data_IF_963538673581
#
_entry.id   IF_963538673581
#
_cell.length_a   1.000
_cell.length_b   1.000
_cell.length_c   1.000
_cell.angle_alpha   90.00
_cell.angle_beta   90.00
_cell.angle_gamma   90.00
#
_symmetry.space_group_name_H-M   'P 1'
#
loop_
_entity.id
_entity.type
_entity.pdbx_description
1 polymer ?
#
# COMPACT_ATOMS: atom_id res chain seq x y z
N UNK A 1 -4.29 -15.95 13.31
CA UNK A 1 -3.40 -14.47 13.39
C UNK A 1 -2.54 -13.57 12.22
N UNK A 2 -1.91 -14.26 11.45
CA UNK A 2 -0.63 -13.55 10.38
C UNK A 2 -1.47 -13.65 8.91
N UNK A 3 -1.93 -14.58 8.82
CA UNK A 3 -3.10 -14.53 7.47
C UNK A 3 -3.70 -13.53 7.61
N UNK A 4 -4.62 -13.08 8.50
CA UNK A 4 -5.44 -12.15 8.33
C UNK A 4 -4.96 -10.88 7.86
N UNK A 5 -4.38 -10.41 8.82
CA UNK A 5 -2.92 -9.17 8.53
C UNK A 5 -2.52 -9.11 7.54
N UNK A 6 -2.43 -10.32 7.18
CA UNK A 6 -2.23 -10.16 5.09
C UNK A 6 -3.18 -9.56 4.56
N UNK A 7 -4.11 -10.25 4.87
CA UNK A 7 -5.28 -9.77 3.51
C UNK A 7 -6.23 -8.14 3.90
N UNK A 8 -5.69 -8.39 4.98
CA UNK A 8 -6.20 -6.93 5.61
C UNK A 8 -4.93 -5.61 5.04
N UNK A 9 -3.57 -6.46 4.76
CA UNK A 9 -2.69 -5.25 4.15
C UNK A 9 -2.94 -5.20 2.81
N UNK A 10 -3.76 -6.21 1.95
CA UNK A 10 -3.67 -6.84 0.81
C UNK A 10 -5.04 -5.84 0.44
N UNK A 11 -6.30 -5.94 0.78
CA UNK A 11 -7.36 -5.07 0.83
C UNK A 11 -7.27 -3.36 0.99
N UNK A 12 -6.26 -2.84 2.20
CA UNK A 12 -5.77 -1.17 1.93
C UNK A 12 -5.07 -1.19 0.98
N UNK A 13 -3.85 -1.75 0.57
CA UNK A 13 -3.48 -1.95 -0.90
C UNK A 13 -3.98 -1.72 -2.16
N UNK A 14 -4.86 -2.85 -2.38
CA UNK A 14 -6.26 -2.13 -3.68
C UNK A 14 -6.92 -0.98 -3.23
N UNK A 15 -7.54 -0.32 -2.16
CA UNK A 15 -7.99 0.77 -1.95
C UNK A 15 -7.29 2.11 -2.36
N UNK A 16 -5.87 2.01 -1.40
CA UNK A 16 -5.00 2.70 -1.96
C UNK A 16 -4.75 3.23 -3.31
N UNK A 17 -4.13 2.02 -4.41
CA UNK A 17 -3.83 1.86 -5.54
C UNK A 17 -5.36 2.56 -6.16
N UNK A 18 -6.66 2.14 -5.76
CA UNK A 18 -7.64 2.59 -6.18
C UNK A 18 -8.24 4.43 -6.07
N UNK A 19 -7.74 4.90 -5.09
CA UNK A 19 -7.33 6.18 -4.82
C UNK A 19 -6.97 6.78 -5.60
N UNK A 20 -5.28 6.34 -5.21
CA UNK A 20 -4.17 7.08 -6.35
C UNK A 20 -4.56 7.06 -7.88
N UNK A 21 -5.02 6.28 -8.54
CA UNK A 21 -5.73 6.46 -9.71
C UNK A 21 -6.74 6.94 -10.31
N UNK A 22 -7.78 7.45 -8.89
CA UNK A 22 -8.61 7.86 -9.19
C UNK A 22 -8.35 9.62 -9.28
N UNK A 23 -7.59 9.88 -8.24
CA UNK A 23 -6.56 11.13 -8.40
C UNK A 23 -6.01 11.31 -9.78
N UNK A 24 -5.10 10.76 -9.65
CA UNK A 24 -4.10 11.06 -11.12
C UNK A 24 -5.34 11.12 -12.74
N UNK A 25 -6.16 10.67 -12.67
CA UNK A 25 -6.94 10.36 -13.84
C UNK A 25 -8.39 11.45 -13.70
N UNK A 26 -9.14 11.54 -12.62
CA UNK A 26 -9.64 12.29 -12.93
C UNK A 26 -10.14 13.92 -11.85
N UNK A 27 -8.75 13.78 -11.22
CA UNK A 27 -8.44 15.31 -10.56
C UNK A 27 -7.12 15.85 -10.30
N UNK A 28 -6.24 15.43 -11.49
CA UNK A 28 -4.79 15.86 -11.64
C UNK A 28 -5.39 17.64 -12.24
N UNK A 29 -5.57 17.77 -12.98
CA UNK A 29 -6.41 19.06 -13.25
C UNK A 29 -6.74 19.99 -12.17
N UNK A 30 -7.47 19.25 -11.13
CA UNK A 30 -7.84 19.94 -9.80
C UNK A 30 -6.99 19.53 -8.16
N UNK A 31 -5.91 19.09 -8.87
CA UNK A 31 -4.58 18.79 -7.84
C UNK A 31 -3.94 19.85 -7.52
N UNK A 32 -4.62 20.76 -5.95
CA UNK A 32 -3.92 21.63 -5.75
C UNK A 32 -2.63 21.03 -4.98
N UNK A 33 -1.63 21.99 -4.26
CA UNK A 33 -0.68 21.69 -4.04
C UNK A 33 -0.45 20.67 -2.51
N UNK A 34 -1.61 20.80 -1.91
CA UNK A 34 -1.64 20.20 -1.02
C UNK A 34 -2.61 18.23 -1.01
N UNK A 35 -3.03 18.33 -2.57
CA UNK A 35 -3.41 17.24 -3.39
C UNK A 35 -2.04 16.56 -4.19
N UNK A 36 -0.97 16.89 -4.32
CA UNK A 36 0.37 16.38 -4.07
C UNK A 36 0.89 15.94 -2.88
N UNK A 37 1.06 16.41 -1.74
CA UNK A 37 1.13 16.50 -0.64
C UNK A 37 0.59 14.79 -0.01
N UNK A 38 -0.74 14.74 -0.41
CA UNK A 38 -1.70 13.84 -0.15
C UNK A 38 -1.63 12.05 -0.93
N UNK A 39 -1.20 12.62 -2.32
CA UNK A 39 -0.57 11.52 -3.38
C UNK A 39 0.72 10.77 -2.95
N UNK A 40 1.83 11.86 -2.21
CA UNK A 40 2.69 11.67 -2.33
C UNK A 40 2.92 10.60 -0.68
N UNK A 41 2.24 11.34 -0.07
CA UNK A 41 1.91 10.22 1.13
C UNK A 41 0.97 9.19 1.15
N UNK A 42 0.42 9.08 0.40
CA UNK A 42 -0.45 7.76 -0.37
C UNK A 42 0.95 6.67 -0.97
N UNK A 43 1.94 6.95 -1.44
CA UNK A 43 2.82 6.69 -2.38
C UNK A 43 3.95 5.53 -1.11
N UNK A 44 3.92 6.73 -0.20
CA UNK A 44 4.64 6.44 0.79
C UNK A 44 3.88 4.74 1.84
N UNK A 45 2.71 5.37 2.00
CA UNK A 45 2.06 4.31 3.12
C UNK A 45 2.42 2.87 1.97
N UNK A 46 2.27 2.94 0.93
CA UNK A 46 2.15 1.92 -0.11
C UNK A 46 3.60 1.17 -0.09
N UNK A 47 4.35 1.73 -0.47
CA UNK A 47 5.68 1.50 -0.20
C UNK A 47 5.73 0.90 1.56
N UNK A 48 5.60 0.88 2.14
CA UNK A 48 5.60 0.53 3.33
C UNK A 48 5.20 -0.61 3.64
N UNK A 49 3.88 -0.66 3.49
CA UNK A 49 2.94 -1.63 3.57
C UNK A 49 3.49 -2.74 2.41
N UNK A 50 4.08 -3.11 1.60
CA UNK A 50 4.50 -3.37 0.67
C UNK A 50 6.02 -4.07 1.12
N UNK A 51 7.39 -2.94 1.35
CA UNK A 51 8.15 -3.99 2.57
C UNK A 51 7.69 -4.47 3.25
N UNK A 52 6.35 -4.13 4.11
CA UNK A 52 6.16 -5.32 5.73
C UNK A 52 6.02 -6.46 5.14
N UNK A 53 4.62 -6.58 3.80
CA UNK A 53 4.37 -7.47 3.10
C UNK A 53 5.89 -8.75 2.77
N UNK A 54 6.18 -7.68 1.92
CA UNK A 54 7.63 -8.22 1.64
C UNK A 54 8.70 -9.19 2.68
N UNK A 55 8.80 -8.35 4.04
CA UNK A 55 9.65 -8.68 5.12
C UNK A 55 8.52 -10.16 5.99
N UNK A 56 7.68 -10.45 6.27
CA UNK A 56 6.57 -11.15 6.51
C UNK A 56 6.46 -12.52 5.73
N UNK A 57 6.68 -12.06 4.56
CA UNK A 57 6.34 -13.13 3.59
C UNK A 57 8.24 -13.84 3.44
N UNK A 58 9.69 -13.04 3.99
CA UNK A 58 10.37 -14.00 4.08
C UNK A 58 10.66 -14.86 5.01
N UNK A 59 9.95 -14.04 6.51
CA UNK A 59 10.14 -14.39 7.71
C UNK A 59 9.25 -15.94 7.78
N UNK A 60 8.08 -16.07 7.15
CA UNK A 60 7.27 -17.53 7.23
C UNK A 60 8.02 -18.41 6.25
N UNK A 61 9.11 -18.02 5.04
CA UNK A 61 9.94 -19.48 4.34
C UNK A 61 11.23 -19.84 5.34
N UNK A 62 11.48 -18.79 6.25
CA UNK A 62 12.43 -19.04 7.25
C UNK A 62 12.06 -20.61 8.19
N UNK A 63 10.73 -20.75 8.26
CA UNK A 63 10.21 -21.36 9.45
C UNK A 63 9.47 -22.68 9.13
N UNK A 64 9.73 -23.21 7.48
CA UNK A 64 9.41 -24.39 6.98
C UNK A 64 10.49 -24.79 6.74
N UNK A 65 11.76 -24.44 6.83
CA UNK A 65 13.32 -25.32 6.97
C UNK A 65 13.58 -26.48 8.17
N UNK A 66 12.57 -26.57 8.94
CA UNK A 66 13.10 -26.81 10.42
C UNK A 66 12.44 -27.88 10.47
#
# INVERSE_FOLDING_TARGET
>A
MKKIAFYLSLFISLYLVFTISNIFLYHIDKLNQYGYGFLAGQSILLLFFTYLTYRFKKNNSEKLQF
#
